data_IF_482022051799
#
_entry.id   IF_482022051799
#
_cell.length_a   1.000
_cell.length_b   1.000
_cell.length_c   1.000
_cell.angle_alpha   90.00
_cell.angle_beta   90.00
_cell.angle_gamma   90.00
#
_symmetry.space_group_name_H-M   'P 1'
#
loop_
_entity.id
_entity.type
_entity.pdbx_description
1 polymer ?
#
# COMPACT_ATOMS: atom_id res chain seq x y z
N UNK A 1 -37.30 -17.24 52.83
CA UNK A 1 -37.00 -17.64 51.02
C UNK A 1 -36.92 -15.80 50.58
N UNK A 2 -35.45 -16.11 49.90
CA UNK A 2 -35.04 -14.60 49.64
C UNK A 2 -35.43 -14.82 47.80
N UNK A 3 -36.18 -13.79 47.53
CA UNK A 3 -35.77 -13.34 46.08
C UNK A 3 -34.82 -12.41 45.55
N UNK A 4 -33.72 -13.23 45.22
CA UNK A 4 -32.85 -12.78 44.25
C UNK A 4 -32.92 -12.43 42.71
N UNK A 5 -33.35 -11.74 42.36
CA UNK A 5 -33.86 -11.08 40.91
C UNK A 5 -32.63 -10.14 40.82
N UNK A 6 -31.33 -10.89 39.39
CA UNK A 6 -30.22 -9.98 39.14
C UNK A 6 -30.74 -8.85 38.40
N UNK A 7 -30.47 -7.80 38.95
CA UNK A 7 -30.76 -6.61 37.73
C UNK A 7 -29.51 -7.05 36.55
N UNK A 8 -30.34 -6.40 35.45
CA UNK A 8 -29.61 -6.45 34.10
C UNK A 8 -28.10 -5.89 34.02
N UNK A 9 -27.55 -7.04 33.38
CA UNK A 9 -26.15 -6.92 33.04
C UNK A 9 -26.56 -6.04 31.62
N UNK A 10 -25.96 -4.95 31.77
CA UNK A 10 -25.44 -3.27 31.00
C UNK A 10 -24.34 -4.28 29.96
N UNK A 11 -25.26 -4.70 29.08
CA UNK A 11 -24.56 -5.17 27.56
C UNK A 11 -23.81 -3.41 26.99
N UNK A 12 -22.60 -3.74 27.91
CA UNK A 12 -21.68 -2.84 27.07
C UNK A 12 -21.56 -3.48 25.94
N UNK A 13 -21.75 -3.13 24.50
CA UNK A 13 -20.93 -3.78 23.49
C UNK A 13 -19.34 -3.63 23.49
N UNK A 14 -19.09 -4.96 23.23
CA UNK A 14 -17.49 -5.05 23.58
C UNK A 14 -16.75 -3.77 22.53
N UNK A 15 -15.56 -3.35 23.50
CA UNK A 15 -15.05 -2.03 22.97
C UNK A 15 -14.51 -2.15 21.44
N UNK A 16 -13.90 -3.55 21.43
CA UNK A 16 -13.90 -3.76 19.63
C UNK A 16 -15.11 -3.01 18.67
N UNK A 17 -16.35 -3.29 19.00
CA UNK A 17 -17.04 -3.16 18.06
C UNK A 17 -17.40 -1.21 18.17
N UNK A 18 -16.62 -0.37 19.08
CA UNK A 18 -16.95 0.66 18.63
C UNK A 18 -15.99 1.40 17.81
N UNK A 19 -14.98 0.68 17.78
CA UNK A 19 -13.43 1.14 16.73
C UNK A 19 -14.13 0.46 14.85
N UNK A 20 -15.02 -0.21 14.78
CA UNK A 20 -15.99 -0.27 13.69
C UNK A 20 -16.90 0.36 13.93
N UNK A 21 -17.17 1.24 14.80
CA UNK A 21 -18.53 1.79 14.65
C UNK A 21 -18.49 3.15 13.09
N UNK A 22 -17.12 3.76 13.06
CA UNK A 22 -16.78 4.58 12.60
C UNK A 22 -16.48 4.19 11.37
N UNK A 23 -16.23 3.38 11.10
CA UNK A 23 -15.56 2.47 9.33
C UNK A 23 -16.48 1.23 8.98
N UNK A 24 -17.27 1.24 8.16
CA UNK A 24 -17.55 -0.15 7.66
C UNK A 24 -16.26 -1.37 7.02
N UNK A 25 -15.97 -2.26 7.97
CA UNK A 25 -15.11 -3.15 8.04
C UNK A 25 -14.60 -3.46 6.07
N UNK A 26 -16.10 -3.74 5.47
CA UNK A 26 -16.31 -3.79 3.97
C UNK A 26 -15.26 -2.88 2.93
N UNK A 27 -15.49 -1.32 3.69
CA UNK A 27 -15.10 -0.54 2.83
C UNK A 27 -13.69 -0.25 2.66
N UNK A 28 -13.35 -0.37 3.90
CA UNK A 28 -12.03 -0.51 4.50
C UNK A 28 -10.87 -1.76 3.84
N UNK A 29 -11.78 -2.77 3.42
CA UNK A 29 -10.84 -4.34 2.28
C UNK A 29 -11.41 -3.99 1.43
N UNK A 30 -12.51 -3.24 0.72
CA UNK A 30 -12.57 -2.44 -0.86
C UNK A 30 -11.09 -1.81 -1.22
N UNK A 31 -11.14 -0.85 -0.01
CA UNK A 31 -9.91 -0.18 -0.92
C UNK A 31 -8.82 -0.54 -0.36
N UNK A 32 -8.35 -1.52 0.26
CA UNK A 32 -6.83 -2.76 0.22
C UNK A 32 -6.95 -3.36 -1.14
N UNK A 33 -7.96 -3.96 -1.60
CA UNK A 33 -7.79 -4.30 -2.98
C UNK A 33 -7.54 -3.28 -4.17
N UNK A 34 -8.03 -2.68 -4.25
CA UNK A 34 -8.19 -1.40 -5.21
C UNK A 34 -6.92 -0.68 -4.79
N UNK A 35 -6.16 -0.34 -3.97
CA UNK A 35 -4.96 0.00 -3.83
C UNK A 35 -3.76 -1.21 -4.34
N UNK A 36 -4.40 -2.07 -3.76
CA UNK A 36 -3.48 -3.28 -4.28
C UNK A 36 -3.53 -3.45 -6.31
N UNK A 37 -4.50 -3.50 -6.49
CA UNK A 37 -4.59 -3.30 -8.03
C UNK A 37 -3.68 -2.28 -8.43
N UNK A 38 -4.11 -0.90 -8.46
CA UNK A 38 -3.44 0.56 -8.08
C UNK A 38 -1.71 -0.34 -8.36
N UNK A 39 -0.98 -0.59 -7.19
CA UNK A 39 0.09 -0.98 -7.20
C UNK A 39 0.59 -1.68 -8.69
N UNK A 40 0.08 -3.01 -8.72
CA UNK A 40 0.33 -3.68 -9.87
C UNK A 40 -0.14 -3.31 -11.40
N UNK A 41 -0.61 -1.99 -11.64
CA UNK A 41 -1.03 -1.22 -12.33
C UNK A 41 0.63 -0.48 -12.52
N UNK A 42 0.75 0.09 -11.22
CA UNK A 42 1.86 0.84 -11.37
C UNK A 42 3.36 0.04 -11.46
N UNK A 43 3.29 -1.34 -11.30
CA UNK A 43 4.41 -1.60 -11.61
C UNK A 43 5.01 -1.85 -13.32
N UNK A 44 4.07 -1.91 -14.17
CA UNK A 44 4.05 -1.55 -15.88
C UNK A 44 4.60 -0.19 -16.03
N UNK A 45 4.53 1.01 -15.70
CA UNK A 45 5.61 2.11 -15.80
C UNK A 45 6.38 1.91 -15.52
N UNK A 46 6.55 1.09 -14.32
CA UNK A 46 7.99 1.43 -13.58
C UNK A 46 8.87 -0.05 -14.28
N UNK A 47 8.44 -0.73 -14.74
CA UNK A 47 9.02 -1.57 -15.48
C UNK A 47 9.61 -1.18 -17.26
N UNK A 48 8.89 0.39 -17.78
CA UNK A 48 9.60 1.00 -18.93
C UNK A 48 10.63 1.69 -18.40
N UNK A 49 10.15 2.21 -17.58
CA UNK A 49 11.43 3.39 -17.03
C UNK A 49 12.51 2.87 -16.10
N UNK A 50 12.50 2.13 -15.74
CA UNK A 50 13.60 1.25 -14.81
C UNK A 50 14.86 0.75 -15.97
N UNK A 51 15.70 1.55 -16.48
CA UNK A 51 16.93 1.29 -16.99
C UNK A 51 18.12 0.45 -16.24
N UNK A 52 17.89 0.88 -15.09
CA UNK A 52 19.14 0.68 -14.25
C UNK A 52 18.71 -0.68 -12.95
N UNK A 53 17.56 -0.85 -12.80
CA UNK A 53 17.40 -2.10 -11.72
C UNK A 53 15.99 -2.70 -11.75
N UNK A 54 15.98 -3.82 -12.67
CA UNK A 54 15.48 -4.66 -12.96
C UNK A 54 14.54 -5.16 -12.29
N UNK A 55 14.75 -4.80 -11.14
CA UNK A 55 14.53 -5.53 -9.84
C UNK A 55 12.73 -4.47 -8.97
N UNK A 56 13.12 -2.98 -9.50
CA UNK A 56 12.38 -2.29 -8.77
C UNK A 56 10.52 -2.66 -9.25
N UNK A 57 10.78 -3.01 -10.25
CA UNK A 57 9.02 -3.42 -10.54
C UNK A 57 8.46 -4.43 -10.12
N UNK A 58 9.50 -5.47 -9.38
CA UNK A 58 8.72 -6.47 -8.57
C UNK A 58 8.35 -6.18 -7.20
N UNK A 59 9.35 -5.28 -6.85
CA UNK A 59 8.64 -4.56 -5.63
C UNK A 59 6.60 -4.22 -5.25
N UNK A 60 6.22 -3.34 -6.49
CA UNK A 60 5.33 -2.56 -6.70
C UNK A 60 4.15 -3.93 -6.83
N UNK A 61 4.96 -4.99 -7.83
CA UNK A 61 3.94 -6.40 -8.26
C UNK A 61 3.54 -7.09 -7.02
N UNK A 62 4.57 -7.31 -6.24
CA UNK A 62 4.66 -8.14 -5.23
C UNK A 62 3.54 -7.65 -4.11
N UNK A 63 4.13 -6.23 -3.49
CA UNK A 63 3.23 -5.52 -2.78
C UNK A 63 1.70 -5.27 -3.29
N UNK A 64 1.46 -5.35 -4.43
CA UNK A 64 -0.19 -5.14 -4.99
C UNK A 64 -0.54 -6.37 -4.66
N UNK A 65 0.31 -7.54 -5.45
CA UNK A 65 -1.25 -9.22 -4.96
C UNK A 65 -1.19 -9.45 -3.86
N UNK A 66 -0.23 -9.20 -2.42
CA UNK A 66 -0.08 -9.28 -1.39
C UNK A 66 -1.61 -8.48 -0.85
N UNK A 67 -1.46 -7.39 -1.14
CA UNK A 67 -2.46 -6.21 -0.77
C UNK A 67 -3.61 -6.77 -1.35
N UNK A 68 -3.96 -7.26 -2.26
CA UNK A 68 -5.07 -7.74 -2.95
C UNK A 68 -5.50 -9.45 -2.31
N UNK A 69 -4.64 -10.22 -2.32
CA UNK A 69 -4.95 -11.35 -1.40
C UNK A 69 -5.29 -10.91 0.18
N UNK A 70 -4.40 -10.27 0.88
CA UNK A 70 -5.21 -9.95 2.31
C UNK A 70 -6.47 -8.61 2.22
N UNK A 71 -6.40 -7.83 1.27
CA UNK A 71 -7.64 -7.61 1.30
C UNK A 71 -8.94 -8.25 0.94
N UNK A 72 -9.16 -9.28 0.28
CA UNK A 72 -9.70 -10.11 0.01
C UNK A 72 -10.38 -11.20 0.99
N UNK A 73 -9.28 -11.67 1.40
CA UNK A 73 -9.29 -12.51 2.94
C UNK A 73 -9.96 -11.69 3.71
N UNK A 74 -9.94 -10.30 4.40
CA UNK A 74 -10.50 -9.71 5.31
C UNK A 74 -11.77 -9.52 4.78
N UNK A 75 -12.31 -9.28 3.70
CA UNK A 75 -13.58 -9.38 2.75
C UNK A 75 -14.13 -10.07 3.45
N UNK A 76 -13.54 -11.15 2.83
CA UNK A 76 -14.13 -12.86 3.41
C UNK A 76 -14.54 -13.02 4.70
N UNK A 77 -13.48 -12.92 5.38
CA UNK A 77 -13.45 -13.11 7.10
C UNK A 77 -14.96 -12.30 7.83
N UNK A 78 -15.31 -11.21 7.06
CA UNK A 78 -16.26 -10.63 7.77
C UNK A 78 -17.86 -10.77 7.15
N UNK A 79 -17.45 -11.63 5.76
CA UNK A 79 -18.75 -12.23 5.97
C UNK A 79 -19.30 -13.63 6.53
N UNK A 80 -17.86 -14.49 6.10
CA UNK A 80 -18.00 -15.80 7.16
C UNK A 80 -17.00 -15.83 8.24
N UNK A 81 -17.47 -15.43 9.20
CA UNK A 81 -15.71 -15.44 10.33
C UNK A 81 -15.57 -17.00 10.79
N UNK A 82 -14.29 -17.15 10.37
CA UNK A 82 -13.36 -18.47 10.94
C UNK A 82 -12.48 -17.92 11.59
N UNK A 83 -11.87 -18.97 12.47
CA UNK A 83 -10.45 -18.77 12.76
C UNK A 83 -9.28 -19.01 12.39
N UNK A 84 -9.82 -19.87 11.08
CA UNK A 84 -9.04 -20.00 10.11
C UNK A 84 -8.53 -18.65 9.28
N UNK A 85 -9.90 -18.16 8.66
CA UNK A 85 -9.81 -17.10 7.81
C UNK A 85 -9.18 -16.37 8.56
N UNK A 86 -9.55 -15.89 9.23
CA UNK A 86 -8.95 -14.65 10.29
C UNK A 86 -7.31 -14.72 10.58
N UNK A 87 -7.44 -15.69 10.72
CA UNK A 87 -5.49 -15.92 11.12
C UNK A 87 -4.81 -16.32 9.36
N UNK A 88 -5.43 -16.15 8.59
CA UNK A 88 -5.08 -15.97 7.17
C UNK A 88 -4.52 -14.81 7.14
N UNK A 89 -5.75 -13.84 7.11
CA UNK A 89 -6.10 -12.89 6.73
C UNK A 89 -4.76 -11.55 7.47
N UNK A 90 -4.95 -12.12 9.16
CA UNK A 90 -3.68 -11.40 9.81
C UNK A 90 -2.46 -11.46 9.37
N UNK A 91 -1.93 -13.07 8.80
CA UNK A 91 -0.70 -12.68 8.56
C UNK A 91 -0.66 -12.82 6.52
N UNK A 92 -1.23 -12.40 6.02
CA UNK A 92 -1.76 -11.79 4.60
C UNK A 92 -1.58 -10.40 5.45
N UNK A 93 -2.11 -9.49 6.18
CA UNK A 93 -1.88 -8.23 6.69
C UNK A 93 -0.63 -7.47 7.20
N UNK A 94 -0.10 -8.74 7.82
CA UNK A 94 1.27 -8.84 8.89
C UNK A 94 2.59 -8.59 6.89
N UNK A 95 2.17 -9.71 6.36
CA UNK A 95 3.25 -9.72 4.76
C UNK A 95 3.08 -8.40 4.19
N UNK A 96 1.89 -8.15 3.91
CA UNK A 96 1.52 -6.72 2.89
C UNK A 96 2.29 -5.58 3.68
N UNK A 97 2.64 -5.56 5.02
CA UNK A 97 2.98 -4.19 5.42
C UNK A 97 4.76 -4.39 5.78
N UNK A 98 4.96 -5.83 6.13
CA UNK A 98 6.54 -5.80 5.60
C UNK A 98 6.77 -5.34 4.14
N UNK A 99 6.20 -5.74 3.29
CA UNK A 99 6.39 -5.58 2.03
C UNK A 99 6.73 -3.97 1.52
N UNK A 100 4.93 -3.18 2.19
CA UNK A 100 5.11 -2.09 1.74
C UNK A 100 6.46 -0.84 2.47
N UNK A 101 6.96 -1.65 3.94
CA UNK A 101 7.80 -1.13 4.26
C UNK A 101 9.13 -1.21 3.62
N UNK A 102 9.33 -2.19 3.06
CA UNK A 102 10.30 -2.53 2.33
C UNK A 102 10.40 -1.77 1.06
N UNK A 103 9.06 -1.53 0.13
CA UNK A 103 9.58 -0.86 -0.92
C UNK A 103 9.50 0.64 -0.83
N UNK A 104 8.74 1.18 0.48
CA UNK A 104 8.88 2.72 1.12
C UNK A 104 10.44 2.92 1.07
N UNK A 105 11.16 1.98 1.51
CA UNK A 105 12.86 2.11 1.96
C UNK A 105 13.24 2.43 0.32
N UNK A 106 13.11 1.26 -0.34
CA UNK A 106 13.77 1.17 -1.50
C UNK A 106 13.54 2.26 -2.45
N UNK A 107 12.16 2.83 -2.61
CA UNK A 107 11.84 4.24 -3.49
C UNK A 107 12.13 5.33 -2.70
N UNK A 108 12.37 5.00 -1.53
CA UNK A 108 13.15 6.46 -0.87
C UNK A 108 14.77 7.18 -0.87
N UNK A 109 15.20 5.66 -1.14
CA UNK A 109 16.62 5.54 -0.89
C UNK A 109 17.12 5.68 -2.61
N UNK A 110 16.18 5.13 -3.44
CA UNK A 110 16.42 5.27 -5.24
C UNK A 110 16.10 6.92 -5.38
N UNK A 111 15.26 7.36 -4.60
CA UNK A 111 14.78 8.89 -5.30
C UNK A 111 15.63 10.11 -4.65
N UNK A 112 16.44 9.37 -3.13
CA UNK A 112 17.40 10.23 -2.50
C UNK A 112 18.75 10.03 -3.26
N UNK A 113 19.07 8.82 -3.66
CA UNK A 113 20.92 8.59 -4.37
C UNK A 113 20.22 8.58 -5.67
N UNK A 114 19.35 9.18 -6.30
CA UNK A 114 19.52 9.11 -8.34
C UNK A 114 20.44 9.77 -8.46
N UNK A 115 21.36 8.94 -9.43
CA UNK A 115 23.15 9.22 -9.68
C UNK A 115 22.70 10.39 -10.44
N UNK A 116 23.54 11.23 -10.00
CA UNK A 116 23.57 12.89 -10.51
C UNK A 116 23.97 11.97 -11.91
N UNK A 117 22.94 12.02 -13.21
CA UNK A 117 23.57 11.85 -14.27
C UNK A 117 23.90 12.99 -14.81
N UNK A 118 25.46 12.48 -16.08
CA UNK A 118 26.13 13.71 -16.63
C UNK A 118 25.12 14.40 -17.24
N UNK A 119 25.14 16.57 -17.37
CA UNK A 119 24.30 16.91 -17.76
C UNK A 119 24.30 16.76 -19.37
N UNK A 120 22.77 16.59 -19.78
CA UNK A 120 22.79 17.09 -21.36
C UNK A 120 23.90 17.65 -21.50
N UNK A 121 24.65 17.35 -22.63
CA UNK A 121 25.83 18.34 -23.60
C UNK A 121 25.17 19.82 -23.85
N UNK A 122 25.52 20.59 -23.31
CA UNK A 122 25.67 22.03 -23.49
C UNK A 122 25.62 22.27 -24.86
N UNK A 123 24.68 23.35 -25.68
CA UNK A 123 24.72 23.46 -27.11
C UNK A 123 25.81 23.81 -27.15
N UNK A 124 26.81 23.78 -28.46
CA UNK A 124 27.49 24.24 -28.70
C UNK A 124 27.03 25.66 -29.62
N UNK A 125 27.91 26.87 -29.31
CA UNK A 125 27.29 27.88 -29.63
C UNK A 125 27.42 28.30 -31.62
N UNK A 126 27.53 27.14 -32.24
CA UNK A 126 27.28 26.96 -33.44
C UNK A 126 26.01 26.81 -34.70
N UNK A 127 25.21 25.74 -33.05
CA UNK A 127 24.14 24.89 -33.51
C UNK A 127 23.00 25.46 -33.01
N UNK A 128 23.04 26.66 -32.71
CA UNK A 128 21.88 27.10 -31.52
C UNK A 128 20.51 27.80 -31.90
N UNK A 129 20.21 27.62 -32.97
CA UNK A 129 18.91 28.36 -33.63
C UNK A 129 17.56 27.30 -34.31
N UNK A 130 18.20 25.95 -33.84
CA UNK A 130 17.46 24.65 -34.21
C UNK A 130 16.84 23.85 -32.90
N UNK A 131 17.11 24.09 -32.03
CA UNK A 131 17.19 23.18 -30.18
C UNK A 131 16.80 24.17 -29.41
N UNK A 132 16.28 25.22 -29.36
CA UNK A 132 15.51 26.13 -28.50
C UNK A 132 14.15 25.50 -27.80
N UNK A 133 13.61 24.52 -28.37
CA UNK A 133 12.34 23.80 -27.68
C UNK A 133 12.56 22.49 -27.21
N UNK A 134 13.62 22.25 -27.51
CA UNK A 134 13.51 20.28 -27.28
C UNK A 134 13.96 20.49 -25.63
N UNK A 135 13.29 20.66 -24.48
CA UNK A 135 13.55 19.41 -23.08
C UNK A 135 13.93 18.20 -24.00
N UNK A 136 15.34 17.98 -22.82
CA UNK A 136 15.97 16.96 -22.79
C UNK A 136 15.09 16.21 -22.61
N UNK A 137 15.27 14.70 -23.28
CA UNK A 137 14.26 13.73 -23.09
C UNK A 137 14.80 13.01 -21.96
N UNK A 138 15.83 13.25 -21.24
CA UNK A 138 16.39 12.47 -20.27
C UNK A 138 15.80 13.06 -18.64
N UNK A 139 15.76 14.73 -18.72
CA UNK A 139 15.17 15.19 -17.62
C UNK A 139 13.29 15.02 -17.79
N UNK A 140 12.84 14.82 -18.88
CA UNK A 140 11.28 14.36 -18.93
C UNK A 140 11.29 12.93 -18.38
N UNK A 141 12.40 12.17 -18.57
CA UNK A 141 12.11 11.00 -17.57
C UNK A 141 12.78 10.91 -16.10
N UNK A 142 13.49 11.68 -16.10
CA UNK A 142 14.00 11.54 -14.66
C UNK A 142 12.74 12.13 -13.66
N UNK A 143 12.00 13.40 -14.30
CA UNK A 143 10.68 13.66 -13.24
C UNK A 143 9.80 12.98 -13.42
N UNK A 144 9.52 12.01 -14.13
CA UNK A 144 8.74 10.78 -14.67
C UNK A 144 9.12 9.89 -13.83
N UNK A 145 9.99 9.45 -13.40
CA UNK A 145 10.39 8.03 -12.77
C UNK A 145 10.58 8.69 -10.90
N UNK A 146 10.86 10.42 -10.85
CA UNK A 146 10.36 10.62 -9.39
C UNK A 146 9.01 10.52 -9.12
N UNK A 147 8.06 10.85 -10.23
CA UNK A 147 6.49 11.69 -10.38
C UNK A 147 6.15 9.59 -9.42
N UNK A 148 6.44 9.15 -10.86
CA UNK A 148 6.09 7.74 -10.09
C UNK A 148 6.49 6.89 -8.98
N UNK A 149 7.23 7.12 -8.76
CA UNK A 149 8.33 6.90 -7.12
C UNK A 149 7.88 7.58 -6.03
N UNK A 150 7.42 8.74 -6.20
CA UNK A 150 6.25 9.48 -5.18
C UNK A 150 5.57 8.76 -5.07
N UNK A 151 4.38 8.88 -6.01
CA UNK A 151 3.34 8.21 -6.20
C UNK A 151 2.95 6.22 -5.82
N UNK A 152 4.09 5.67 -5.63
CA UNK A 152 4.21 4.81 -5.14
C UNK A 152 4.55 4.37 -3.42
N UNK A 153 5.20 5.64 -2.87
CA UNK A 153 5.82 5.56 -1.95
C UNK A 153 4.43 6.35 -0.93
N UNK A 154 3.29 7.08 -1.86
CA UNK A 154 2.41 7.31 -1.30
C UNK A 154 1.35 6.39 -0.66
N UNK A 155 1.11 5.42 -2.12
CA UNK A 155 0.26 4.34 -2.09
C UNK A 155 0.99 3.58 -0.94
N UNK A 156 2.09 3.07 -0.87
CA UNK A 156 2.65 1.99 0.31
C UNK A 156 2.32 2.81 1.66
N UNK A 157 2.77 4.22 1.57
CA UNK A 157 1.50 4.41 3.61
C UNK A 157 0.72 4.73 3.86
N UNK A 158 -0.27 4.46 2.36
CA UNK A 158 -1.59 4.71 2.40
C UNK A 158 -2.32 3.03 3.19
N UNK A 159 -1.38 2.04 2.49
CA UNK A 159 -1.28 0.80 2.23
C UNK A 159 -1.15 0.46 3.44
N UNK A 160 0.34 0.60 4.04
CA UNK A 160 0.55 0.35 5.31
C UNK A 160 -0.29 1.38 6.29
N UNK A 161 -1.06 1.82 6.38
CA UNK A 161 -2.49 2.51 7.43
C UNK A 161 -3.67 1.69 7.17
N UNK A 162 -3.85 1.12 6.26
CA UNK A 162 -4.99 0.54 5.81
C UNK A 162 -4.99 -1.41 6.74
N UNK A 163 -3.77 -1.98 6.18
CA UNK A 163 -3.42 -2.58 6.60
C UNK A 163 -3.28 -2.84 8.32
N UNK A 164 -2.45 -1.88 8.35
CA UNK A 164 -2.72 -1.72 10.20
C UNK A 164 -3.64 -1.59 10.45
N UNK A 165 -4.92 -1.06 10.56
CA UNK A 165 -6.29 -1.38 10.52
C UNK A 165 -6.87 -2.54 10.61
N UNK A 166 -6.82 -3.19 8.96
CA UNK A 166 -7.10 -4.62 8.88
C UNK A 166 -6.78 -5.52 10.11
N UNK A 167 -5.52 -5.50 9.98
CA UNK A 167 -4.47 -6.47 11.19
C UNK A 167 -5.20 -6.44 12.36
N UNK A 168 -4.87 -4.95 13.08
CA UNK A 168 -5.55 -5.15 14.32
C UNK A 168 -7.20 -5.16 14.34
N UNK A 169 -8.12 -5.37 12.98
CA UNK A 169 -9.54 -5.88 13.11
C UNK A 169 -9.41 -7.22 13.46
N UNK A 170 -8.72 -7.94 12.61
CA UNK A 170 -8.34 -9.45 12.85
C UNK A 170 -8.14 -9.52 14.29
N UNK A 171 -7.22 -9.21 14.73
CA UNK A 171 -6.65 -9.57 16.14
C UNK A 171 -7.57 -9.40 17.20
N UNK A 172 -8.26 -8.60 16.96
CA UNK A 172 -9.34 -8.26 17.91
C UNK A 172 -10.43 -9.14 17.58
N UNK A 173 -10.76 -9.42 16.35
CA UNK A 173 -11.99 -10.36 16.18
C UNK A 173 -11.56 -12.07 16.63
N UNK A 174 -10.21 -12.31 16.62
CA UNK A 174 -9.42 -13.42 17.02
C UNK A 174 -9.68 -13.72 18.30
N UNK A 175 -9.51 -12.32 19.03
CA UNK A 175 -9.76 -12.50 20.17
C UNK A 175 -11.29 -13.02 21.27
N UNK A 176 -12.26 -12.20 20.44
CA UNK A 176 -13.76 -12.51 20.59
C UNK A 176 -14.14 -13.66 20.32
N UNK A 177 -13.42 -14.53 19.47
CA UNK A 177 -13.80 -15.97 19.16
C UNK A 177 -13.56 -17.00 20.10
#
# INVERSE_FOLDING_TARGET
MSTTQTASVDTVPPKSRRLFRLYDPEVVAVIAILLGLFQVLLAVPTYNISLNTTFLFMCPLSVGCVSVIAGSLSMASERTPSRQLLKKSMFAGLASLGLALIAVFLYGYAVINNPVLPHCPEPDPEVTHFYENNTCPRDVFLHLNNAISGLLIFYDVVALAVHCFLSYSAFQGLKTL
#
